data_IF_362957683553
#
_entry.id   IF_362957683553
#
_cell.length_a   1.000
_cell.length_b   1.000
_cell.length_c   1.000
_cell.angle_alpha   90.00
_cell.angle_beta   90.00
_cell.angle_gamma   90.00
#
_symmetry.space_group_name_H-M   'P 1'
#
loop_
_entity.id
_entity.type
_entity.pdbx_description
1 polymer ?
#
# COMPACT_ATOMS: atom_id res chain seq x y z
N UNK A 1 43.15 -0.94 -65.71
CA UNK A 1 43.33 -1.76 -63.95
C UNK A 1 41.44 -2.25 -63.99
N UNK A 2 41.13 -3.44 -64.49
CA UNK A 2 40.05 -3.99 -64.26
C UNK A 2 38.63 -3.96 -62.99
N UNK A 3 37.77 -3.92 -62.98
CA UNK A 3 37.03 -3.40 -62.01
C UNK A 3 35.97 -4.95 -61.91
N UNK A 4 36.64 -5.59 -60.73
CA UNK A 4 35.72 -7.07 -60.53
C UNK A 4 34.18 -7.20 -60.70
N UNK A 5 33.00 -8.24 -60.86
CA UNK A 5 32.40 -8.51 -61.41
C UNK A 5 31.32 -8.69 -60.58
N UNK A 6 31.74 -9.02 -58.95
CA UNK A 6 30.99 -9.64 -58.11
C UNK A 6 29.67 -8.58 -57.43
N UNK A 7 29.60 -7.03 -57.89
CA UNK A 7 28.68 -6.57 -57.24
C UNK A 7 27.58 -7.68 -58.89
N UNK A 8 26.22 -8.53 -57.94
CA UNK A 8 24.91 -9.14 -58.22
C UNK A 8 24.41 -9.81 -58.27
N UNK A 9 24.17 -10.28 -56.32
CA UNK A 9 23.34 -11.37 -56.05
C UNK A 9 23.00 -10.88 -54.57
N UNK A 10 21.31 -10.82 -54.29
CA UNK A 10 21.24 -11.01 -52.94
C UNK A 10 20.77 -9.26 -52.62
N UNK A 11 20.23 -8.49 -53.12
CA UNK A 11 18.88 -7.79 -52.85
C UNK A 11 17.96 -8.72 -53.05
N UNK A 12 17.68 -9.76 -51.91
CA UNK A 12 15.80 -9.45 -51.70
C UNK A 12 16.00 -9.51 -50.15
N UNK A 13 17.02 -9.55 -49.18
CA UNK A 13 16.28 -10.23 -47.68
C UNK A 13 15.93 -8.57 -46.99
N UNK A 14 15.57 -7.97 -47.65
CA UNK A 14 15.18 -6.62 -47.08
C UNK A 14 13.86 -6.20 -46.97
N UNK A 15 12.60 -7.35 -46.74
CA UNK A 15 11.76 -7.42 -46.53
C UNK A 15 10.51 -8.63 -45.80
N UNK A 16 11.32 -9.44 -45.13
CA UNK A 16 11.20 -10.12 -44.19
C UNK A 16 10.61 -9.36 -42.73
N UNK A 17 11.27 -8.22 -42.76
CA UNK A 17 11.50 -7.29 -40.77
C UNK A 17 9.55 -6.90 -40.58
N UNK A 18 8.55 -6.88 -41.31
CA UNK A 18 7.77 -6.32 -41.44
C UNK A 18 5.98 -7.48 -41.23
N UNK A 19 6.13 -8.36 -40.96
CA UNK A 19 5.39 -9.12 -40.49
C UNK A 19 4.95 -9.45 -39.01
N UNK A 20 5.52 -8.95 -38.08
CA UNK A 20 5.47 -9.42 -36.86
C UNK A 20 4.70 -8.74 -35.79
N UNK A 21 3.98 -7.43 -36.13
CA UNK A 21 3.63 -6.74 -35.41
C UNK A 21 2.13 -6.93 -35.24
N UNK A 22 1.53 -7.99 -35.62
CA UNK A 22 -0.02 -8.25 -35.29
C UNK A 22 0.04 -9.30 -33.81
N UNK A 23 -0.54 -8.59 -33.15
CA UNK A 23 -1.07 -9.63 -32.20
C UNK A 23 -0.51 -9.60 -30.71
N UNK A 24 -0.28 -8.97 -29.81
CA UNK A 24 -0.73 -9.41 -28.48
C UNK A 24 -1.33 -8.13 -27.78
N UNK A 25 -2.67 -7.13 -28.73
CA UNK A 25 -3.22 -6.63 -27.22
C UNK A 25 -3.43 -7.85 -25.82
N UNK A 26 -2.02 -7.64 -24.90
CA UNK A 26 -2.01 -7.54 -23.95
C UNK A 26 -3.07 -6.76 -23.34
N UNK A 27 -5.01 -7.50 -22.72
CA UNK A 27 -5.24 -6.83 -21.85
C UNK A 27 -4.05 -6.90 -20.77
N UNK A 28 -4.22 -5.12 -20.49
CA UNK A 28 -3.95 -4.95 -18.94
C UNK A 28 -5.15 -4.95 -18.12
N UNK A 29 -5.15 -6.07 -17.94
CA UNK A 29 -5.49 -6.64 -17.14
C UNK A 29 -5.35 -5.35 -15.86
N UNK A 30 -6.34 -4.04 -15.53
CA UNK A 30 -6.56 -3.95 -14.81
C UNK A 30 -6.06 -4.53 -13.22
N UNK A 31 -4.97 -5.09 -12.78
CA UNK A 31 -4.89 -5.36 -11.43
C UNK A 31 -4.84 -4.01 -10.64
N UNK A 32 -6.01 -3.93 -10.47
CA UNK A 32 -6.68 -2.72 -9.15
C UNK A 32 -5.96 -3.57 -8.08
N UNK A 33 -4.95 -2.82 -8.08
CA UNK A 33 -4.27 -2.98 -6.73
C UNK A 33 -4.92 -2.03 -5.77
N UNK A 34 -6.05 -2.39 -5.45
CA UNK A 34 -7.01 -2.30 -4.20
C UNK A 34 -5.82 -1.98 -2.82
N UNK A 35 -4.59 -1.88 -2.82
CA UNK A 35 -4.04 -1.37 -2.02
C UNK A 35 -4.87 0.42 -1.73
N UNK A 36 -5.14 0.70 -0.66
CA UNK A 36 -5.59 1.57 -0.13
C UNK A 36 -4.88 3.11 -0.47
N UNK A 37 -4.66 3.85 -1.36
CA UNK A 37 -3.79 4.75 -1.19
C UNK A 37 -4.48 6.13 -0.32
N UNK A 38 -3.73 6.16 1.01
CA UNK A 38 -3.70 6.86 1.62
C UNK A 38 -3.53 8.52 1.65
N UNK A 39 -4.06 9.27 1.10
CA UNK A 39 -3.54 10.72 0.47
C UNK A 39 -4.29 11.98 1.84
N UNK A 40 -2.99 12.03 2.64
CA UNK A 40 -3.53 13.21 3.92
C UNK A 40 -3.90 14.51 3.37
N UNK A 41 -4.79 15.20 3.95
CA UNK A 41 -4.43 16.29 3.92
C UNK A 41 -4.45 17.40 5.30
N UNK A 42 -3.38 18.05 5.46
CA UNK A 42 -3.27 18.62 7.01
C UNK A 42 -4.59 19.37 7.69
N UNK A 43 -5.44 18.59 8.31
CA UNK A 43 -6.74 19.62 8.57
C UNK A 43 -6.85 18.53 10.01
N UNK A 44 -6.77 19.35 11.26
CA UNK A 44 -7.68 18.84 12.52
C UNK A 44 -8.70 18.12 12.41
N UNK A 45 -8.96 16.88 12.42
CA UNK A 45 -9.99 16.27 12.71
C UNK A 45 -10.30 16.19 14.54
N UNK A 46 -11.35 16.57 15.25
CA UNK A 46 -11.74 15.59 16.18
C UNK A 46 -12.07 14.57 16.69
N UNK A 47 -12.65 13.63 15.91
CA UNK A 47 -13.01 12.35 15.90
C UNK A 47 -12.66 11.31 16.91
N UNK A 48 -12.82 11.12 17.75
CA UNK A 48 -12.38 9.86 18.73
C UNK A 48 -12.34 8.66 18.09
N UNK A 49 -10.76 8.12 18.10
CA UNK A 49 -10.67 6.49 17.75
C UNK A 49 -11.76 5.67 17.84
N UNK A 50 -12.72 5.15 16.90
CA UNK A 50 -13.61 4.07 17.10
C UNK A 50 -13.56 3.06 18.24
N UNK A 51 -14.49 2.86 19.54
CA UNK A 51 -13.79 2.09 20.35
C UNK A 51 -13.67 0.52 20.22
N UNK A 52 -14.29 0.46 19.13
CA UNK A 52 -14.17 -1.24 18.27
C UNK A 52 -12.79 -1.50 17.58
N UNK A 53 -12.22 -0.78 17.64
CA UNK A 53 -10.26 -0.63 16.85
C UNK A 53 -9.72 -0.80 18.46
N UNK A 54 -9.01 -2.07 17.94
CA UNK A 54 -8.08 -1.83 19.31
C UNK A 54 -7.00 -1.11 19.29
N UNK A 55 -6.38 -0.54 20.50
CA UNK A 55 -5.24 0.28 20.58
C UNK A 55 -4.05 -0.88 21.23
N UNK A 56 -2.58 -0.97 20.49
CA UNK A 56 -1.33 -1.65 21.10
C UNK A 56 -1.02 -1.50 22.49
N UNK A 57 -1.16 -2.01 23.39
CA UNK A 57 -0.52 -1.62 24.80
C UNK A 57 0.92 -0.37 24.35
N UNK A 58 0.59 0.96 24.95
CA UNK A 58 1.57 2.15 25.09
C UNK A 58 1.84 2.88 23.67
N UNK A 59 0.60 2.85 23.04
CA UNK A 59 -0.03 3.35 21.69
C UNK A 59 0.02 4.95 22.38
N UNK A 60 0.93 6.04 21.96
CA UNK A 60 0.92 7.03 22.41
C UNK A 60 0.41 8.11 20.92
N UNK A 61 -0.39 8.71 20.87
CA UNK A 61 -1.36 9.72 20.14
C UNK A 61 -0.40 10.75 19.59
N UNK A 62 0.07 10.97 18.08
CA UNK A 62 0.98 12.23 17.92
C UNK A 62 -0.20 12.91 17.33
N UNK A 63 -0.49 12.86 16.25
CA UNK A 63 -1.44 13.90 15.61
C UNK A 63 -2.68 13.19 15.08
N UNK A 64 -3.50 13.36 14.92
CA UNK A 64 -4.81 13.48 13.78
C UNK A 64 -5.08 14.26 12.98
N UNK A 65 -5.59 13.88 11.51
CA UNK A 65 -5.87 14.79 10.89
C UNK A 65 -6.66 14.15 9.53
N UNK A 66 -7.65 14.52 9.04
CA UNK A 66 -7.93 14.37 7.71
C UNK A 66 -7.69 13.66 6.97
N UNK A 67 -8.35 12.38 5.98
CA UNK A 67 -7.41 11.59 5.05
C UNK A 67 -8.94 11.34 4.27
N UNK A 68 -8.27 10.31 2.60
CA UNK A 68 -9.22 9.86 2.08
C UNK A 68 -8.72 8.54 1.88
N UNK A 69 -9.39 7.44 2.65
CA UNK A 69 -9.23 5.85 1.81
C UNK A 69 -10.68 5.54 0.61
N UNK A 70 -9.86 4.74 0.03
CA UNK A 70 -10.76 4.84 -1.35
C UNK A 70 -11.85 5.62 -1.50
N UNK A 71 -11.18 6.92 -2.05
CA UNK A 71 -11.99 8.14 -2.80
C UNK A 71 -13.43 8.46 -1.41
N UNK A 72 -13.25 8.10 -0.44
CA UNK A 72 -14.26 8.90 0.87
C UNK A 72 -12.92 9.34 2.05
N UNK A 73 -14.18 10.66 2.44
CA UNK A 73 -13.07 11.31 3.22
C UNK A 73 -13.24 10.88 4.48
N UNK A 74 -12.61 10.11 5.32
CA UNK A 74 -12.12 9.86 6.77
C UNK A 74 -11.39 10.58 8.12
N UNK A 75 -10.70 9.86 9.05
CA UNK A 75 -10.23 10.21 10.03
C UNK A 75 -8.67 9.53 10.07
N UNK A 76 -7.57 9.89 10.23
CA UNK A 76 -6.41 9.23 10.48
C UNK A 76 -6.03 9.40 11.66
N UNK A 77 -5.82 8.51 12.23
CA UNK A 77 -4.94 8.80 14.09
C UNK A 77 -3.26 8.34 13.92
N UNK A 78 -2.29 9.10 13.62
CA UNK A 78 -0.91 8.73 13.87
C UNK A 78 -0.42 8.63 15.24
N UNK A 79 -0.45 7.73 15.40
CA UNK A 79 0.48 7.21 17.01
C UNK A 79 1.85 6.91 16.89
N UNK A 80 2.58 6.67 18.00
CA UNK A 80 3.63 6.11 18.23
C UNK A 80 3.61 4.92 19.42
N UNK A 81 4.22 3.69 19.24
CA UNK A 81 4.56 2.61 20.09
C UNK A 81 5.48 2.42 20.29
N UNK A 82 5.57 2.76 21.60
CA UNK A 82 7.17 2.41 22.11
C UNK A 82 7.47 1.25 23.26
N UNK A 83 8.16 0.77 22.72
CA UNK A 83 8.31 -0.78 23.61
C UNK A 83 9.66 -1.23 23.55
N UNK A 84 10.13 -2.21 24.17
CA UNK A 84 11.55 -3.16 24.08
C UNK A 84 11.04 -4.20 23.05
N UNK A 85 11.75 -3.71 22.14
CA UNK A 85 10.84 -5.37 20.99
C UNK A 85 10.06 -4.89 19.97
N UNK A 86 9.48 -3.56 20.18
CA UNK A 86 8.12 -3.52 19.21
C UNK A 86 8.70 -3.41 18.24
N UNK A 87 7.56 -4.23 16.87
CA UNK A 87 8.22 -4.16 15.51
C UNK A 87 6.96 -4.02 14.35
N UNK A 88 7.36 -2.97 13.30
CA UNK A 88 5.84 -2.97 12.54
C UNK A 88 5.55 -4.29 12.31
N UNK A 89 6.24 -5.42 12.25
CA UNK A 89 5.48 -7.03 11.90
C UNK A 89 4.69 -7.50 13.18
N UNK A 90 5.28 -7.08 14.46
CA UNK A 90 4.54 -7.35 15.83
C UNK A 90 3.04 -6.37 15.72
N UNK A 91 3.21 -5.34 15.74
CA UNK A 91 1.74 -4.42 15.47
C UNK A 91 0.70 -4.80 14.42
N UNK A 92 1.77 -5.11 13.71
CA UNK A 92 0.87 -6.11 12.59
C UNK A 92 0.04 -6.89 13.05
N UNK A 93 0.44 -8.17 14.15
CA UNK A 93 0.02 -9.06 14.51
C UNK A 93 -0.52 -9.26 15.22
N UNK A 94 -0.57 -7.74 16.27
CA UNK A 94 -1.74 -7.19 16.88
C UNK A 94 -2.90 -7.08 16.63
N UNK A 95 -2.93 -6.16 15.53
CA UNK A 95 -4.08 -5.79 14.42
C UNK A 95 -5.09 -7.22 14.19
N UNK A 96 -3.80 -8.28 13.56
CA UNK A 96 -4.78 -9.25 12.55
C UNK A 96 -5.20 -9.88 13.91
N UNK A 97 -4.74 -10.30 15.31
CA UNK A 97 -5.53 -10.99 16.08
C UNK A 97 -7.00 -10.51 16.83
N UNK A 98 -6.72 -8.70 16.79
CA UNK A 98 -7.49 -8.32 17.73
C UNK A 98 -8.36 -7.90 16.96
N UNK A 99 -8.45 -7.19 15.83
CA UNK A 99 -9.48 -6.66 15.07
C UNK A 99 -10.93 -7.61 14.83
N UNK A 100 -10.59 -8.81 14.40
CA UNK A 100 -11.26 -10.05 14.43
C UNK A 100 -12.72 -10.34 15.15
N UNK A 101 -11.80 -9.99 16.52
CA UNK A 101 -12.48 -10.07 17.78
C UNK A 101 -13.63 -9.26 18.01
N UNK A 102 -12.89 -7.68 17.64
CA UNK A 102 -13.89 -6.71 17.41
C UNK A 102 -14.74 -6.82 16.20
N UNK A 103 -14.96 -7.42 15.71
CA UNK A 103 -15.93 -7.73 14.57
C UNK A 103 -15.74 -7.09 13.20
N UNK A 104 -14.14 -6.77 13.12
CA UNK A 104 -13.79 -6.02 11.61
C UNK A 104 -13.27 -7.42 11.16
N UNK A 105 -13.53 -7.73 9.82
CA UNK A 105 -13.50 -8.47 8.44
C UNK A 105 -12.09 -8.14 7.84
N UNK A 106 -11.10 -8.93 7.18
CA UNK A 106 -10.18 -8.56 6.73
C UNK A 106 -10.36 -8.57 5.06
N UNK A 107 -9.96 -7.38 4.61
CA UNK A 107 -10.86 -7.38 3.39
C UNK A 107 -9.31 -7.00 2.21
N UNK A 108 -8.21 -6.95 2.93
CA UNK A 108 -6.90 -7.32 1.81
C UNK A 108 -5.78 -6.90 3.19
N UNK A 109 -5.05 -7.96 2.78
CA UNK A 109 -3.62 -7.94 3.16
C UNK A 109 -2.61 -7.90 2.21
N UNK A 110 -2.34 -6.58 2.14
CA UNK A 110 -1.15 -6.31 0.96
C UNK A 110 0.09 -7.45 0.98
N UNK A 111 0.64 -7.34 -0.08
CA UNK A 111 2.23 -8.96 -0.55
C UNK A 111 2.79 -8.45 1.05
N UNK A 112 3.78 -8.99 1.43
CA UNK A 112 5.00 -8.34 2.65
C UNK A 112 5.90 -7.23 1.59
N UNK A 113 5.90 -7.04 0.23
CA UNK A 113 6.55 -6.41 -0.22
C UNK A 113 5.73 -5.10 -0.62
N UNK A 114 4.47 -5.09 -0.07
CA UNK A 114 3.83 -3.72 -0.68
C UNK A 114 3.75 -2.63 0.99
N UNK A 115 5.50 -2.35 1.17
CA UNK A 115 5.87 -1.36 2.26
C UNK A 115 5.20 -0.06 2.03
N UNK A 116 4.37 0.70 2.51
CA UNK A 116 4.30 1.93 2.34
C UNK A 116 5.40 2.64 2.45
N UNK A 117 5.41 4.01 2.24
CA UNK A 117 6.34 5.36 2.01
C UNK A 117 7.11 5.14 3.24
N UNK A 118 6.60 4.34 4.68
CA UNK A 118 7.63 4.20 5.57
C UNK A 118 7.93 2.95 5.97
N UNK A 119 8.17 2.42 5.02
CA UNK A 119 8.59 0.78 4.90
C UNK A 119 7.91 -0.25 6.17
N UNK A 120 6.21 0.40 5.96
CA UNK A 120 5.70 -0.55 6.40
C UNK A 120 4.46 -0.96 5.78
N UNK A 121 4.53 -2.28 7.04
CA UNK A 121 3.23 -3.29 6.70
C UNK A 121 2.29 -2.51 7.20
N UNK A 122 1.20 -3.19 5.87
CA UNK A 122 -0.58 -2.63 6.00
C UNK A 122 -1.47 -3.31 5.66
N UNK A 123 -2.65 -3.44 6.18
CA UNK A 123 -3.76 -4.56 6.31
C UNK A 123 -5.01 -3.79 6.27
N UNK A 124 -5.98 -4.24 5.44
CA UNK A 124 -7.27 -3.52 5.59
C UNK A 124 -8.00 -4.01 6.39
N UNK A 125 -9.07 -3.20 6.87
CA UNK A 125 -10.59 -4.08 7.23
C UNK A 125 -11.79 -3.80 6.91
N UNK A 126 -13.00 -4.07 7.54
CA UNK A 126 -14.42 -3.56 7.51
C UNK A 126 -15.10 -3.99 8.11
N UNK A 127 -15.87 -2.93 8.78
CA UNK A 127 -17.42 -3.33 9.88
C UNK A 127 -18.03 -2.59 9.78
N UNK A 128 -19.19 -3.07 9.11
CA UNK A 128 -20.60 -2.35 9.55
C UNK A 128 -20.84 -1.44 8.02
N UNK A 129 -19.94 -1.44 6.89
CA UNK A 129 -19.81 -0.48 6.47
C UNK A 129 -18.89 0.69 6.47
N UNK A 130 -18.27 0.74 7.38
CA UNK A 130 -17.21 1.31 7.44
C UNK A 130 -15.28 0.53 7.05
N UNK A 131 -14.32 0.87 6.31
CA UNK A 131 -13.49 0.66 6.22
C UNK A 131 -12.39 1.35 6.98
N UNK A 132 -10.95 0.46 7.65
CA UNK A 132 -9.93 0.65 8.45
C UNK A 132 -8.73 0.23 7.53
N UNK A 133 -7.68 1.19 7.79
CA UNK A 133 -6.89 0.66 7.29
C UNK A 133 -5.51 0.88 8.33
N UNK A 134 -4.83 -0.09 8.26
CA UNK A 134 -3.72 -0.09 9.46
C UNK A 134 -2.44 -0.01 8.66
N UNK A 135 -1.84 0.95 8.88
CA UNK A 135 -0.21 0.81 8.44
C UNK A 135 0.73 1.36 9.90
N UNK A 136 1.84 0.08 10.20
CA UNK A 136 2.66 -0.03 11.25
C UNK A 136 4.21 0.35 10.33
N UNK A 137 5.36 1.54 10.67
CA UNK A 137 6.76 1.51 10.07
C UNK A 137 7.14 1.80 11.11
N UNK A 138 8.26 1.51 10.90
CA UNK A 138 9.96 2.43 11.50
C UNK A 138 9.92 3.34 11.94
N UNK A 139 9.97 4.22 12.84
CA UNK A 139 10.01 5.56 12.97
C UNK A 139 11.72 5.57 12.84
N UNK A 140 12.32 6.70 11.87
CA UNK A 140 13.73 6.84 11.34
C UNK A 140 14.33 7.89 12.45
N UNK A 141 13.18 8.49 13.27
CA UNK A 141 14.33 9.81 14.36
C UNK A 141 14.12 8.83 15.65
N UNK A 142 13.35 7.35 15.89
CA UNK A 142 13.39 6.86 16.74
C UNK A 142 13.11 5.38 16.55
N UNK A 143 14.47 5.12 16.42
CA UNK A 143 14.98 3.37 16.22
C UNK A 143 14.16 2.40 17.09
N UNK A 144 13.84 2.74 18.05
CA UNK A 144 12.95 2.00 18.73
C UNK A 144 11.53 2.09 19.02
N UNK A 145 10.91 2.81 18.62
CA UNK A 145 9.61 3.35 18.25
C UNK A 145 9.08 2.92 17.02
N UNK A 146 7.53 2.52 17.25
CA UNK A 146 7.25 2.44 15.88
C UNK A 146 5.82 3.04 15.27
N UNK A 147 5.60 3.78 14.20
CA UNK A 147 4.93 4.46 13.73
C UNK A 147 3.70 3.48 13.50
N UNK A 148 2.66 3.98 14.02
CA UNK A 148 1.16 3.32 13.61
C UNK A 148 0.32 4.63 12.90
N UNK A 149 0.02 3.92 11.26
CA UNK A 149 -1.57 4.96 11.05
C UNK A 149 -2.07 4.28 11.07
N UNK A 150 -3.51 4.52 11.74
CA UNK A 150 -4.61 3.87 11.92
C UNK A 150 -5.82 4.94 10.89
N UNK A 151 -6.57 4.66 9.85
CA UNK A 151 -7.20 5.12 9.16
C UNK A 151 -8.44 4.95 8.72
N UNK A 152 -9.70 5.16 9.54
CA UNK A 152 -11.09 4.88 9.00
C UNK A 152 -11.85 5.97 8.65
N UNK A 153 -12.68 5.05 7.47
CA UNK A 153 -13.51 5.87 6.48
C UNK A 153 -14.87 5.13 6.28
N UNK A 154 -16.27 5.41 5.88
CA UNK A 154 -17.60 5.07 5.89
C UNK A 154 -17.44 4.31 4.30
#
# INVERSE_FOLDING_TARGET
MAISPWARRLLPMLCAFAFLLTGCSGSSSLLVNHTPQVTGTAGHSTAPLPGTVPLPNRAVLVQEYSATLNGKTGTAWLYTVIGNGETPASVITFYQTNMPTNGWTTVAVPPESAQGKYGGTAIAYQQGGQYAAIAAGVNTQYPRAVVLLITIAP
#
